data_IF_572093379452
#
_entry.id   IF_572093379452
#
_cell.length_a   1.000
_cell.length_b   1.000
_cell.length_c   1.000
_cell.angle_alpha   90.00
_cell.angle_beta   90.00
_cell.angle_gamma   90.00
#
_symmetry.space_group_name_H-M   'P 1'
#
loop_
_entity.id
_entity.type
_entity.pdbx_description
1 polymer ?
#
# COMPACT_ATOMS: atom_id res chain seq x y z
N UNK A 1 -15.39 17.32 -5.62
CA UNK A 1 -14.25 16.50 -5.09
C UNK A 1 -14.48 16.48 -3.37
N UNK A 2 -14.60 15.64 -2.47
CA UNK A 2 -14.58 15.62 -1.41
C UNK A 2 -12.92 16.16 -0.81
N UNK A 3 -12.69 17.05 -0.18
CA UNK A 3 -11.32 17.71 0.33
C UNK A 3 -10.61 16.96 0.92
N UNK A 4 -9.41 16.92 1.71
CA UNK A 4 -8.90 15.57 2.23
C UNK A 4 -9.60 16.02 3.34
N UNK A 5 -9.98 17.07 3.99
CA UNK A 5 -10.68 17.28 5.31
C UNK A 5 -12.10 15.97 5.74
N UNK A 6 -13.04 16.47 4.31
CA UNK A 6 -13.71 15.54 4.29
C UNK A 6 -13.90 13.95 4.62
N UNK A 7 -12.41 13.37 4.20
CA UNK A 7 -11.99 11.93 4.24
C UNK A 7 -11.75 11.76 5.47
N UNK A 8 -11.15 12.25 6.23
CA UNK A 8 -10.67 12.35 7.58
C UNK A 8 -11.76 12.26 8.53
N UNK A 9 -12.74 13.85 8.16
CA UNK A 9 -14.01 13.15 9.08
C UNK A 9 -14.69 12.06 8.86
N UNK A 10 -15.03 11.85 7.43
CA UNK A 10 -15.40 10.27 6.78
C UNK A 10 -14.61 9.04 8.33
N UNK A 11 -13.46 9.13 8.22
CA UNK A 11 -12.88 8.29 8.56
C UNK A 11 -13.16 7.96 9.98
N UNK A 12 -12.64 9.18 10.67
CA UNK A 12 -13.18 9.40 12.09
C UNK A 12 -14.91 9.35 12.29
N UNK A 13 -15.93 9.14 11.61
CA UNK A 13 -17.24 9.09 11.85
C UNK A 13 -17.05 7.68 11.96
N UNK A 14 -16.32 6.54 10.92
CA UNK A 14 -16.39 5.10 10.59
C UNK A 14 -15.97 4.34 12.19
N UNK A 15 -14.81 5.16 13.04
CA UNK A 15 -14.04 4.54 13.88
C UNK A 15 -15.20 5.10 15.11
N UNK A 16 -16.08 6.15 14.97
CA UNK A 16 -16.80 6.80 15.96
C UNK A 16 -18.01 5.98 15.92
N UNK A 17 -18.77 5.41 14.73
CA UNK A 17 -19.55 4.59 14.62
C UNK A 17 -19.59 2.78 15.35
N UNK A 18 -18.17 2.31 15.30
CA UNK A 18 -17.67 0.67 15.10
C UNK A 18 -17.81 1.19 17.11
N UNK A 19 -17.24 2.31 17.52
CA UNK A 19 -17.06 1.98 19.27
C UNK A 19 -18.10 2.03 19.62
N UNK A 20 -19.38 3.20 18.53
CA UNK A 20 -20.80 3.38 19.63
C UNK A 20 -21.22 2.14 19.07
N UNK A 21 -21.53 1.19 18.23
CA UNK A 21 -21.43 0.13 18.08
C UNK A 21 -21.38 -0.95 19.06
N UNK A 22 -20.27 -1.28 19.10
CA UNK A 22 -19.66 -2.06 20.32
C UNK A 22 -20.30 -1.59 21.63
N UNK A 23 -20.41 -0.93 22.31
CA UNK A 23 -21.22 -0.35 23.28
C UNK A 23 -22.59 -0.49 23.69
N UNK A 24 -23.07 -0.38 22.04
CA UNK A 24 -24.80 -0.84 21.98
C UNK A 24 -25.10 -2.50 21.97
N UNK A 25 -24.30 -3.06 21.38
CA UNK A 25 -24.29 -4.50 21.69
C UNK A 25 -23.91 -5.05 22.64
N UNK A 26 -23.11 -4.05 23.75
CA UNK A 26 -23.07 -4.90 24.70
C UNK A 26 -24.03 -4.16 25.99
N UNK A 27 -25.22 -3.58 24.86
CA UNK A 27 -26.41 -3.46 25.76
C UNK A 27 -26.22 -1.81 27.02
N UNK A 28 -24.99 -1.46 26.77
CA UNK A 28 -24.65 -0.11 27.54
C UNK A 28 -25.04 1.18 27.41
N UNK A 29 -25.71 1.66 27.82
CA UNK A 29 -26.13 3.73 27.50
C UNK A 29 -23.98 4.46 27.81
N UNK A 30 -24.35 5.52 27.22
CA UNK A 30 -23.25 6.51 27.44
C UNK A 30 -22.68 6.49 28.90
N UNK A 31 -23.61 6.71 29.63
CA UNK A 31 -23.64 6.50 31.19
C UNK A 31 -23.05 5.58 32.39
N UNK A 32 -23.45 4.50 31.27
CA UNK A 32 -23.07 3.33 32.00
C UNK A 32 -21.71 2.69 31.73
N UNK A 33 -21.50 2.83 30.27
CA UNK A 33 -20.24 3.29 29.93
C UNK A 33 -18.96 3.62 30.66
N UNK A 34 -19.26 5.08 30.64
CA UNK A 34 -18.77 5.61 31.64
C UNK A 34 -17.98 5.37 32.97
N UNK A 35 -19.19 4.82 33.65
CA UNK A 35 -18.76 4.74 34.97
C UNK A 35 -17.92 3.36 35.13
N UNK A 36 -18.42 2.39 33.99
CA UNK A 36 -17.67 0.83 33.95
C UNK A 36 -16.10 1.39 33.56
N UNK A 37 -15.72 2.53 32.39
CA UNK A 37 -14.48 2.40 32.02
C UNK A 37 -13.62 3.95 32.83
N UNK A 38 -14.59 4.55 33.72
CA UNK A 38 -13.81 5.48 34.59
C UNK A 38 -13.52 7.16 33.21
N UNK A 39 -14.07 6.79 32.17
CA UNK A 39 -13.82 7.55 31.31
C UNK A 39 -15.14 9.15 31.23
N UNK A 40 -14.71 10.21 31.18
CA UNK A 40 -16.12 10.87 31.69
C UNK A 40 -17.08 10.72 29.99
N UNK A 41 -18.22 11.07 30.77
CA UNK A 41 -19.04 11.27 29.96
C UNK A 41 -19.31 11.70 28.16
N UNK A 42 -19.01 13.26 28.64
CA UNK A 42 -18.63 14.45 27.72
C UNK A 42 -17.50 13.38 26.44
N UNK A 43 -16.53 12.91 27.24
CA UNK A 43 -15.71 12.20 26.63
C UNK A 43 -16.22 11.20 25.42
N UNK A 44 -16.95 10.44 26.23
CA UNK A 44 -17.45 9.23 25.57
C UNK A 44 -18.42 10.09 24.04
N UNK A 45 -19.81 11.13 24.77
CA UNK A 45 -19.85 11.67 23.64
C UNK A 45 -19.12 12.38 22.52
N UNK A 46 -18.24 12.75 22.73
CA UNK A 46 -17.13 13.67 21.67
C UNK A 46 -16.68 12.48 21.01
N UNK A 47 -16.25 11.35 21.26
CA UNK A 47 -15.57 9.91 20.56
C UNK A 47 -16.77 9.86 19.84
N UNK A 48 -18.27 9.12 20.12
CA UNK A 48 -19.16 8.66 19.42
C UNK A 48 -19.57 10.15 18.66
N UNK A 49 -19.25 10.73 18.36
CA UNK A 49 -19.92 12.04 17.32
C UNK A 49 -18.82 12.46 16.34
N UNK A 50 -17.16 11.76 16.34
CA UNK A 50 -16.42 11.83 15.96
C UNK A 50 -15.88 12.92 15.85
N UNK A 51 -15.87 14.27 17.26
CA UNK A 51 -15.22 15.22 17.66
C UNK A 51 -14.05 14.97 18.40
N UNK A 52 -13.69 14.15 18.96
CA UNK A 52 -12.53 13.85 19.52
C UNK A 52 -12.07 12.48 19.17
N UNK A 53 -10.67 12.38 18.78
CA UNK A 53 -9.89 11.00 19.27
C UNK A 53 -9.70 10.28 19.93
N UNK A 54 -10.04 9.09 19.81
CA UNK A 54 -10.01 8.01 21.36
C UNK A 54 -9.00 7.86 21.15
N UNK A 55 -7.43 7.93 22.48
CA UNK A 55 -6.38 7.39 22.24
C UNK A 55 -6.34 5.55 22.54
N UNK A 56 -5.39 5.10 22.75
CA UNK A 56 -4.86 3.47 23.05
C UNK A 56 -5.58 3.01 24.16
N UNK A 57 -5.69 3.94 24.93
CA UNK A 57 -5.89 3.42 26.63
C UNK A 57 -7.41 4.03 26.43
N UNK A 58 -7.91 4.83 25.83
CA UNK A 58 -9.56 4.68 26.19
C UNK A 58 -9.89 3.68 25.16
N UNK A 59 -9.43 3.28 23.85
CA UNK A 59 -9.91 2.38 22.96
C UNK A 59 -9.52 0.77 24.02
N UNK A 60 -8.95 0.53 24.44
CA UNK A 60 -8.46 -0.60 25.18
C UNK A 60 -9.70 -0.96 26.12
N UNK A 61 -10.02 0.30 27.36
CA UNK A 61 -10.85 0.59 28.30
C UNK A 61 -12.31 0.05 27.60
N UNK A 62 -12.76 0.76 26.63
CA UNK A 62 -13.70 0.69 25.94
C UNK A 62 -14.22 -0.75 25.81
N UNK A 63 -13.16 -1.49 24.63
CA UNK A 63 -13.12 -2.43 24.67
C UNK A 63 -13.13 -3.49 25.67
N UNK A 64 -12.48 -3.35 26.73
CA UNK A 64 -12.90 -4.22 28.03
C UNK A 64 -14.34 -4.31 28.34
N UNK A 65 -14.66 -2.75 28.74
CA UNK A 65 -15.69 -2.73 29.66
C UNK A 65 -17.04 -3.32 28.56
N UNK A 66 -16.75 -3.46 27.22
CA UNK A 66 -17.88 -4.18 26.03
C UNK A 66 -17.61 -5.56 25.71
N UNK A 67 -17.16 -6.43 26.43
CA UNK A 67 -16.17 -7.60 26.25
C UNK A 67 -15.81 -7.90 24.68
N UNK A 68 -15.28 -7.25 23.72
CA UNK A 68 -14.75 -6.82 22.81
C UNK A 68 -13.35 -6.73 22.84
N UNK A 69 -12.47 -7.67 23.42
CA UNK A 69 -11.41 -7.17 23.63
C UNK A 69 -10.18 -8.00 22.21
N UNK A 70 -11.05 -8.44 21.52
CA UNK A 70 -10.38 -9.05 19.82
C UNK A 70 -10.01 -8.05 19.46
N UNK A 71 -11.11 -7.04 19.22
CA UNK A 71 -11.05 -5.46 18.47
C UNK A 71 -10.12 -4.77 18.84
N UNK A 72 -9.49 -4.96 20.00
CA UNK A 72 -8.48 -3.17 20.23
C UNK A 72 -7.56 -3.46 19.44
N UNK A 73 -6.81 -4.65 19.11
CA UNK A 73 -5.58 -4.29 17.62
C UNK A 73 -5.99 -3.63 16.62
N UNK A 74 -7.16 -3.98 15.76
CA UNK A 74 -7.90 -3.27 14.95
C UNK A 74 -8.05 -1.84 15.08
N UNK A 75 -9.09 -1.47 16.16
CA UNK A 75 -9.42 -0.58 16.79
C UNK A 75 -8.41 0.66 16.86
N UNK A 76 -7.28 0.11 17.36
CA UNK A 76 -5.89 0.82 17.78
C UNK A 76 -5.67 1.41 16.44
N UNK A 77 -4.83 0.36 15.32
CA UNK A 77 -4.34 0.19 14.15
C UNK A 77 -5.45 1.63 13.25
N UNK A 78 -6.70 1.17 13.08
CA UNK A 78 -7.65 2.29 12.67
C UNK A 78 -7.56 3.59 13.01
N UNK A 79 -7.27 3.89 14.63
CA UNK A 79 -6.86 5.15 15.06
C UNK A 79 -5.69 6.04 15.04
N UNK A 80 -4.75 4.70 14.24
CA UNK A 80 -3.64 5.43 14.50
C UNK A 80 -3.10 5.71 12.71
N UNK A 81 -4.00 5.42 12.00
CA UNK A 81 -4.32 5.24 10.70
C UNK A 81 -5.03 6.63 10.30
N UNK A 82 -5.96 6.98 10.75
CA UNK A 82 -6.71 8.22 10.67
C UNK A 82 -5.99 9.34 10.74
N UNK A 83 -4.49 9.41 12.32
CA UNK A 83 -3.66 10.37 12.63
C UNK A 83 -2.85 10.13 11.62
N UNK A 84 -2.30 9.17 10.81
CA UNK A 84 -0.98 9.43 10.41
C UNK A 84 -1.41 9.57 8.71
N UNK A 85 -2.55 9.45 8.12
CA UNK A 85 -2.84 10.14 7.29
C UNK A 85 -3.19 11.42 6.86
N UNK A 86 -3.16 12.03 8.06
CA UNK A 86 -3.71 13.41 8.38
C UNK A 86 -1.89 14.12 7.78
N UNK A 87 -0.83 14.19 8.27
CA UNK A 87 -0.16 14.55 8.80
C UNK A 87 0.79 14.56 7.82
N UNK A 88 1.40 13.05 6.83
CA UNK A 88 2.48 13.13 6.09
C UNK A 88 2.21 13.82 4.74
N UNK A 89 1.13 13.10 4.04
CA UNK A 89 1.46 13.19 2.58
C UNK A 89 1.30 14.34 2.34
N UNK A 90 0.50 15.68 2.80
CA UNK A 90 0.56 17.24 2.14
C UNK A 90 1.87 17.44 1.91
N UNK A 91 2.56 17.44 3.55
CA UNK A 91 3.49 17.81 4.25
C UNK A 91 5.28 17.34 3.12
N UNK A 92 4.63 15.89 2.60
CA UNK A 92 5.70 14.81 1.70
C UNK A 92 5.94 15.28 0.31
N UNK A 93 4.61 15.80 0.23
CA UNK A 93 4.73 16.53 -1.53
C UNK A 93 4.96 17.74 -1.71
N UNK A 94 4.74 18.47 -0.62
CA UNK A 94 5.32 20.01 -0.64
C UNK A 94 6.91 19.59 -0.98
N UNK A 95 7.60 19.00 -0.16
CA UNK A 95 9.09 18.56 -0.22
C UNK A 95 9.99 17.89 -1.50
N UNK A 96 8.76 17.38 -2.79
CA UNK A 96 8.93 16.81 -3.37
C UNK A 96 8.69 15.27 -3.73
N UNK A 97 9.08 14.18 -4.83
CA UNK A 97 8.90 12.95 -4.81
C UNK A 97 10.19 12.67 -4.25
N UNK A 98 11.17 13.18 -4.16
CA UNK A 98 12.67 13.16 -4.03
C UNK A 98 12.58 12.18 -2.13
N UNK A 99 12.14 13.61 -1.27
CA UNK A 99 11.38 13.10 -0.13
C UNK A 99 10.74 12.45 -0.24
N UNK A 100 9.65 11.94 -0.79
CA UNK A 100 8.31 10.92 -0.65
C UNK A 100 9.57 9.62 -0.73
N UNK A 101 9.86 9.36 -2.21
CA UNK A 101 10.91 7.89 -2.15
C UNK A 101 12.07 7.85 -0.72
N UNK A 102 12.65 8.75 -0.39
CA UNK A 102 13.88 8.63 0.76
C UNK A 102 12.94 8.44 2.15
N UNK A 103 11.54 8.78 2.26
CA UNK A 103 10.64 8.24 3.43
C UNK A 103 10.75 7.12 3.41
N UNK A 104 10.83 6.04 2.16
CA UNK A 104 10.11 4.42 2.67
C UNK A 104 11.28 3.89 2.85
N UNK A 105 12.66 4.39 2.98
CA UNK A 105 13.77 3.59 3.57
C UNK A 105 13.84 2.75 4.98
N UNK A 106 13.68 3.72 6.02
CA UNK A 106 13.48 2.97 7.27
C UNK A 106 12.48 2.35 7.10
N UNK A 107 11.61 2.03 6.55
CA UNK A 107 10.48 0.64 6.36
C UNK A 107 10.85 -0.57 5.47
N UNK A 108 11.94 -0.12 4.35
CA UNK A 108 12.50 -0.94 3.73
C UNK A 108 14.08 -1.71 4.19
N UNK A 109 14.36 -1.03 5.17
CA UNK A 109 15.70 -1.70 6.27
C UNK A 109 15.26 -2.66 7.52
N UNK A 110 13.85 -2.39 7.73
CA UNK A 110 13.51 -2.99 8.74
C UNK A 110 12.18 -4.29 8.20
N UNK A 111 11.89 -4.00 6.62
CA UNK A 111 11.08 -5.33 6.03
C UNK A 111 11.83 -6.77 5.65
N UNK A 112 11.80 -7.81 6.24
CA UNK A 112 12.01 -9.17 5.52
C UNK A 112 11.46 -9.63 4.36
N UNK A 113 10.19 -9.44 4.20
CA UNK A 113 9.28 -10.61 3.26
C UNK A 113 8.73 -9.29 2.61
N UNK A 114 8.83 -8.96 0.96
CA UNK A 114 7.73 -8.22 0.06
C UNK A 114 7.00 -8.90 -0.59
N UNK A 115 6.02 -8.63 -0.50
CA UNK A 115 5.05 -9.37 -1.14
C UNK A 115 3.99 -7.56 -2.12
N UNK A 116 4.22 -7.78 -3.26
CA UNK A 116 4.18 -6.95 -3.83
C UNK A 116 3.05 -7.35 -5.51
N UNK A 117 1.74 -6.84 -5.39
CA UNK A 117 1.01 -6.92 -6.45
C UNK A 117 0.82 -5.60 -7.28
N UNK A 118 1.19 -5.52 -8.76
CA UNK A 118 0.86 -4.11 -9.65
C UNK A 118 0.15 -4.50 -10.74
N UNK A 119 -0.79 -4.38 -11.22
CA UNK A 119 -1.89 -4.26 -12.20
C UNK A 119 -1.25 -3.74 -13.36
N UNK A 120 -1.33 -2.28 -13.47
CA UNK A 120 -0.94 -1.76 -14.65
C UNK A 120 0.55 -0.87 -15.05
N UNK A 121 1.69 -0.83 -13.88
CA UNK A 121 2.59 -0.79 -13.97
C UNK A 121 3.97 -1.76 -13.52
N UNK A 122 5.09 -1.32 -13.62
CA UNK A 122 6.19 -2.08 -13.16
C UNK A 122 6.56 -1.52 -11.98
N UNK A 123 6.69 -2.46 -10.81
CA UNK A 123 7.20 -2.01 -9.25
C UNK A 123 8.77 -1.62 -9.26
N UNK A 124 7.95 -0.56 -8.57
CA UNK A 124 9.28 0.88 -8.28
C UNK A 124 11.02 0.28 -7.85
N UNK A 125 10.96 -0.91 -7.09
CA UNK A 125 11.86 -1.66 -7.19
C UNK A 125 12.72 -2.19 -7.76
N UNK A 126 11.94 -2.54 -9.26
CA UNK A 126 12.32 -3.06 -10.57
C UNK A 126 12.38 -2.35 -11.71
N UNK A 127 11.91 -1.05 -11.33
CA UNK A 127 12.09 -0.35 -12.47
C UNK A 127 13.70 0.21 -13.28
N UNK A 128 13.81 0.66 -14.55
CA UNK A 128 15.11 1.26 -14.88
C UNK A 128 15.10 2.50 -14.80
N UNK A 129 15.93 3.39 -15.04
CA UNK A 129 16.18 4.60 -14.36
C UNK A 129 15.47 5.46 -15.38
N UNK A 130 15.34 5.32 -16.72
CA UNK A 130 14.58 5.56 -17.77
C UNK A 130 13.02 5.76 -17.67
N UNK A 131 12.27 4.49 -17.17
CA UNK A 131 11.22 3.84 -16.89
C UNK A 131 10.74 4.62 -15.30
N UNK A 132 11.57 4.97 -14.60
CA UNK A 132 11.14 5.47 -13.11
C UNK A 132 10.81 7.29 -13.38
N UNK A 133 12.15 7.25 -14.68
CA UNK A 133 11.44 9.09 -14.71
C UNK A 133 10.72 9.27 -15.53
N UNK A 134 10.58 8.30 -16.24
CA UNK A 134 8.69 8.81 -17.36
C UNK A 134 7.58 8.64 -16.34
N UNK A 135 7.63 7.02 -15.71
CA UNK A 135 6.70 7.44 -14.19
C UNK A 135 6.57 8.58 -13.66
N UNK A 136 7.39 8.67 -12.95
CA UNK A 136 7.46 10.28 -11.92
C UNK A 136 7.30 11.28 -12.40
N UNK A 137 8.02 11.60 -13.48
CA UNK A 137 7.42 12.84 -14.21
C UNK A 137 6.11 13.04 -14.59
N UNK A 138 5.41 12.05 -14.69
CA UNK A 138 4.09 11.93 -15.09
C UNK A 138 2.89 12.19 -13.60
N UNK A 139 3.77 11.63 -12.37
CA UNK A 139 3.44 12.07 -11.32
C UNK A 139 3.68 13.64 -11.17
N UNK A 140 4.70 14.23 -11.35
CA UNK A 140 4.86 15.34 -11.13
C UNK A 140 3.65 16.01 -11.84
N UNK A 141 4.04 16.19 -12.74
CA UNK A 141 2.79 16.73 -14.20
C UNK A 141 1.58 16.66 -14.01
N UNK A 142 0.98 15.51 -13.25
CA UNK A 142 -0.58 15.57 -13.12
C UNK A 142 -0.94 16.20 -11.45
N UNK A 143 0.12 16.00 -11.15
CA UNK A 143 -0.25 16.70 -9.20
C UNK A 143 0.31 18.00 -9.30
N UNK A 144 1.10 18.51 -9.96
CA UNK A 144 1.27 19.34 -9.75
C UNK A 144 2.51 20.22 -8.93
N UNK A 145 3.35 18.94 -8.48
CA UNK A 145 3.95 19.13 -7.04
C UNK A 145 5.53 19.51 -7.61
N UNK A 146 6.32 20.26 -6.68
CA UNK A 146 7.68 20.51 -7.29
C UNK A 146 8.49 19.45 -7.86
N UNK A 147 9.15 20.16 -8.90
CA UNK A 147 10.38 19.32 -9.88
C UNK A 147 11.16 19.27 -9.52
N UNK A 148 11.30 17.94 -8.92
CA UNK A 148 12.43 17.22 -8.22
C UNK A 148 13.13 15.66 -8.93
N UNK A 149 12.95 15.60 -9.85
CA UNK A 149 12.73 14.17 -10.74
C UNK A 149 14.08 13.82 -10.49
N UNK A 150 15.27 14.68 -10.77
CA UNK A 150 16.47 13.43 -10.66
C UNK A 150 16.51 13.55 -9.14
N UNK A 151 16.75 13.98 -7.88
CA UNK A 151 16.37 13.41 -6.78
C UNK A 151 15.35 12.10 -6.70
N UNK A 152 13.98 12.62 -7.44
CA UNK A 152 13.37 11.30 -7.05
C UNK A 152 13.87 9.80 -7.64
N UNK A 153 13.77 10.03 -9.21
CA UNK A 153 15.05 9.15 -9.84
C UNK A 153 15.99 8.12 -9.01
N UNK A 154 17.15 9.30 -8.37
CA UNK A 154 18.38 8.74 -7.55
C UNK A 154 18.03 7.85 -6.54
N UNK A 155 16.96 8.50 -5.93
CA UNK A 155 16.00 7.79 -4.11
C UNK A 155 15.51 6.68 -4.57
N UNK A 156 14.40 6.88 -6.31
CA UNK A 156 14.19 5.12 -6.15
C UNK A 156 15.41 4.20 -6.57
N UNK A 157 16.75 4.60 -7.11
CA UNK A 157 17.44 3.38 -7.88
C UNK A 157 18.13 3.70 -6.49
N UNK A 158 18.66 3.88 -5.27
CA UNK A 158 19.43 3.73 -4.44
C UNK A 158 18.26 2.70 -3.72
N UNK A 159 16.83 2.91 -3.79
CA UNK A 159 16.38 1.76 -2.67
C UNK A 159 16.13 0.24 -3.51
N UNK A 160 16.73 0.24 -4.40
CA UNK A 160 16.84 -1.24 -5.34
C UNK A 160 17.99 -1.63 -5.26
N UNK A 161 18.78 -1.09 -4.44
CA UNK A 161 20.34 -1.73 -3.69
C UNK A 161 20.03 -3.06 -2.46
N UNK A 162 18.43 -3.12 -2.24
CA UNK A 162 17.99 -3.65 -1.24
C UNK A 162 17.86 -5.37 -1.84
N UNK A 163 17.72 -4.86 -3.12
CA UNK A 163 16.88 -6.45 -3.98
C UNK A 163 18.63 -7.34 -3.89
N UNK A 164 19.55 -7.05 -3.15
CA UNK A 164 21.16 -7.27 -3.10
C UNK A 164 20.79 -8.01 -2.01
N UNK A 165 19.90 -7.92 -1.13
CA UNK A 165 20.42 -8.35 0.63
C UNK A 165 19.86 -9.36 0.42
N UNK A 166 20.44 -10.51 0.22
CA UNK A 166 19.82 -11.89 0.93
C UNK A 166 19.53 -12.64 1.85
N UNK A 167 19.39 -11.63 3.25
CA UNK A 167 18.54 -12.10 4.03
C UNK A 167 16.94 -11.36 3.75
N UNK A 168 16.26 -10.93 2.65
CA UNK A 168 15.46 -10.36 2.40
C UNK A 168 14.79 -11.25 1.41
N UNK A 169 13.62 -11.53 1.44
CA UNK A 169 12.51 -12.16 0.24
C UNK A 169 11.69 -10.96 -0.28
N UNK A 170 11.70 -11.41 -1.92
CA UNK A 170 10.89 -10.08 -2.58
C UNK A 170 10.22 -11.76 -3.29
N UNK A 171 8.72 -10.81 -3.48
CA UNK A 171 7.89 -11.93 -4.42
C UNK A 171 6.92 -10.74 -4.60
N UNK A 172 7.46 -10.79 -6.14
CA UNK A 172 6.46 -9.60 -7.25
C UNK A 172 5.56 -10.73 -8.14
N UNK A 173 4.26 -9.93 -8.07
CA UNK A 173 2.91 -9.58 -9.36
C UNK A 173 2.26 -8.95 -9.89
N UNK A 174 2.75 -9.26 -10.90
CA UNK A 174 2.48 -8.05 -12.04
C UNK A 174 1.20 -8.97 -12.81
N UNK A 175 0.28 -7.59 -13.16
CA UNK A 175 -0.49 -8.11 -14.15
C UNK A 175 0.05 -8.22 -15.79
N UNK A 176 -0.01 -8.52 -16.58
CA UNK A 176 0.36 -9.09 -18.12
C UNK A 176 -0.10 -7.22 -18.54
N UNK A 177 -1.18 -6.75 -18.28
CA UNK A 177 -1.15 -5.53 -18.35
C UNK A 177 0.32 -4.63 -18.43
N UNK A 178 0.87 -4.45 -16.93
CA UNK A 178 2.12 -3.90 -17.08
C UNK A 178 2.74 -4.11 -17.98
N UNK A 179 3.01 -4.97 -18.56
CA UNK A 179 3.85 -5.17 -19.60
C UNK A 179 3.63 -4.68 -20.97
N UNK A 180 2.19 -4.08 -21.16
CA UNK A 180 1.71 -3.87 -22.45
C UNK A 180 1.59 -2.15 -22.28
N UNK A 181 1.13 -1.61 -20.85
CA UNK A 181 0.80 -0.10 -20.75
C UNK A 181 2.15 0.58 -21.38
N UNK A 182 2.21 1.64 -22.03
CA UNK A 182 3.46 2.59 -22.69
C UNK A 182 3.22 3.29 -22.02
N UNK A 183 4.17 3.59 -20.71
CA UNK A 183 4.30 4.53 -19.46
C UNK A 183 5.57 5.38 -20.35
N UNK A 184 6.27 4.84 -20.88
CA UNK A 184 7.53 5.41 -21.45
C UNK A 184 7.53 5.19 -22.99
N UNK A 185 8.82 5.34 -23.20
CA UNK A 185 8.87 5.59 -24.96
C UNK A 185 9.55 4.22 -25.50
N UNK A 186 8.90 3.76 -26.73
CA UNK A 186 9.17 2.13 -26.78
C UNK A 186 10.38 1.74 -26.41
N UNK A 187 11.30 2.46 -27.39
CA UNK A 187 12.67 1.73 -26.27
C UNK A 187 12.89 1.70 -24.90
N UNK A 188 12.78 2.80 -24.39
CA UNK A 188 12.74 2.35 -22.88
C UNK A 188 11.77 1.48 -21.93
N UNK A 189 10.81 1.30 -22.54
CA UNK A 189 9.71 0.15 -22.77
C UNK A 189 10.29 -1.49 -22.67
N UNK A 190 11.19 -1.28 -24.31
CA UNK A 190 11.98 -2.55 -24.10
C UNK A 190 13.00 -2.93 -23.12
N UNK A 191 14.15 -2.13 -23.00
CA UNK A 191 14.93 -1.57 -22.12
C UNK A 191 14.37 -2.30 -20.63
N UNK A 192 12.85 -1.69 -20.31
CA UNK A 192 12.39 -1.88 -18.95
C UNK A 192 12.14 -3.42 -18.93
N UNK A 193 12.08 -4.05 -20.12
CA UNK A 193 11.10 -5.63 -20.08
C UNK A 193 12.64 -6.18 -20.25
N UNK A 194 13.15 -5.88 -20.92
CA UNK A 194 14.21 -6.96 -20.98
C UNK A 194 15.10 -6.95 -19.61
N UNK A 195 15.66 -5.78 -18.75
CA UNK A 195 15.75 -5.45 -17.40
C UNK A 195 15.03 -6.94 -16.94
N UNK A 196 13.51 -7.02 -16.63
CA UNK A 196 12.63 -7.73 -15.89
C UNK A 196 13.22 -9.34 -16.13
N UNK A 197 13.44 -9.59 -17.41
CA UNK A 197 13.61 -11.17 -18.48
C UNK A 197 15.00 -11.17 -17.22
N UNK A 198 16.11 -10.51 -17.26
CA UNK A 198 17.08 -10.52 -16.34
C UNK A 198 16.66 -11.27 -15.11
N UNK A 199 15.91 -10.29 -14.23
CA UNK A 199 16.03 -10.48 -13.09
C UNK A 199 15.42 -12.21 -12.70
N UNK A 200 14.15 -12.50 -13.48
CA UNK A 200 14.03 -13.67 -13.34
C UNK A 200 14.28 -14.80 -13.81
N UNK A 201 15.90 -14.70 -14.15
CA UNK A 201 17.12 -15.62 -14.41
C UNK A 201 18.34 -15.77 -13.50
N UNK A 202 18.00 -14.80 -12.59
CA UNK A 202 19.72 -14.85 -11.77
C UNK A 202 19.59 -14.30 -9.97
N UNK A 203 18.40 -13.83 -9.80
CA UNK A 203 18.00 -13.71 -8.46
C UNK A 203 17.68 -14.58 -7.31
N UNK A 204 17.76 -15.37 -6.51
CA UNK A 204 17.51 -16.38 -5.40
C UNK A 204 16.76 -16.15 -4.57
N UNK A 205 16.45 -14.90 -4.36
CA UNK A 205 15.80 -14.21 -3.09
C UNK A 205 14.15 -13.20 -4.23
N UNK A 206 14.52 -13.24 -4.80
CA UNK A 206 13.35 -12.47 -5.69
C UNK A 206 12.59 -13.39 -6.89
N UNK A 207 11.01 -13.87 -6.42
CA UNK A 207 9.91 -14.08 -7.50
C UNK A 207 9.18 -13.16 -7.76
N UNK A 208 9.45 -13.59 -9.29
CA UNK A 208 8.31 -12.52 -10.62
C UNK A 208 7.67 -13.20 -11.06
N UNK A 209 6.60 -13.16 -10.86
CA UNK A 209 5.41 -13.40 -11.85
C UNK A 209 4.42 -12.57 -12.59
N UNK A 210 3.63 -12.97 -13.51
CA UNK A 210 3.14 -12.24 -14.46
C UNK A 210 1.84 -13.19 -14.41
N UNK A 211 0.31 -12.45 -14.20
CA UNK A 211 -1.12 -13.13 -14.37
C UNK A 211 -1.22 -12.70 -15.43
N UNK A 212 -1.38 -13.87 -16.87
CA UNK A 212 -2.03 -13.73 -18.07
C UNK A 212 -3.14 -13.25 -18.06
N UNK A 213 -3.03 -11.68 -19.46
CA UNK A 213 -4.71 -11.35 -19.42
C UNK A 213 -5.65 -12.14 -20.14
N UNK A 214 -5.48 -13.60 -19.83
CA UNK A 214 -5.87 -15.00 -21.43
C UNK A 214 -6.56 -15.65 -19.84
N UNK A 215 -6.56 -15.80 -18.64
CA UNK A 215 -7.11 -16.95 -17.49
C UNK A 215 -7.72 -15.56 -16.63
N UNK A 216 -8.52 -16.21 -16.26
CA UNK A 216 -9.62 -15.62 -15.05
C UNK A 216 -8.71 -16.34 -13.66
N UNK A 217 -8.03 -15.23 -12.97
CA UNK A 217 -8.04 -15.41 -11.82
C UNK A 217 -8.78 -15.07 -10.65
N UNK A 218 -8.65 -16.05 -9.46
CA UNK A 218 -9.94 -16.38 -8.66
C UNK A 218 -10.24 -14.75 -7.75
N UNK A 219 -9.70 -14.16 -8.14
CA UNK A 219 -10.00 -12.41 -7.59
C UNK A 219 -9.00 -11.28 -8.51
N UNK A 220 -9.25 -10.38 -8.88
CA UNK A 220 -8.74 -9.57 -9.33
C UNK A 220 -8.90 -8.34 -8.72
N UNK A 221 -7.99 -7.44 -7.56
CA UNK A 221 -8.16 -6.54 -7.10
C UNK A 221 -8.34 -5.45 -7.40
N UNK A 222 -9.01 -4.09 -7.20
CA UNK A 222 -8.53 -3.02 -8.05
C UNK A 222 -8.15 -2.06 -7.93
N UNK A 223 -6.47 -2.30 -6.74
CA UNK A 223 -5.76 -1.53 -6.45
C UNK A 223 -4.57 -2.38 -6.51
N UNK A 224 -3.56 -1.91 -6.08
CA UNK A 224 -2.36 -2.15 -6.60
C UNK A 224 -1.52 -1.88 -4.88
N UNK A 225 -1.19 -2.87 -4.40
CA UNK A 225 -0.35 -3.10 -3.00
C UNK A 225 0.49 -3.63 -2.85
N UNK A 226 1.28 -2.89 -1.61
CA UNK A 226 2.14 -3.90 -0.63
C UNK A 226 2.41 -4.51 0.33
N UNK A 227 2.63 -5.65 0.64
CA UNK A 227 2.52 -6.36 2.08
C UNK A 227 4.09 -6.13 2.34
N UNK A 228 4.25 -5.75 3.87
CA UNK A 228 5.14 -5.97 4.57
C UNK A 228 5.79 -6.70 5.93
N UNK A 229 6.14 -7.32 5.49
CA UNK A 229 6.18 -8.74 6.72
C UNK A 229 4.74 -9.49 6.48
N UNK A 230 4.16 -9.50 7.49
CA UNK A 230 3.08 -9.89 7.88
C UNK A 230 1.92 -8.79 8.89
N UNK A 231 2.42 -7.28 8.65
CA UNK A 231 2.49 -6.09 9.84
C UNK A 231 1.63 -4.93 9.13
N UNK A 232 1.32 -5.32 7.83
CA UNK A 232 1.43 -3.57 6.98
C UNK A 232 0.90 -4.06 5.50
N UNK A 233 0.18 -3.31 4.84
CA UNK A 233 -0.43 -2.82 3.80
C UNK A 233 -0.20 -1.60 3.35
N UNK A 234 0.49 -1.37 2.01
CA UNK A 234 0.18 0.13 1.64
C UNK A 234 -0.20 0.03 0.31
N UNK A 235 -1.11 0.85 -0.12
CA UNK A 235 -1.77 1.31 -1.11
C UNK A 235 -1.47 2.46 -1.73
N UNK A 236 -1.41 2.52 -2.87
CA UNK A 236 -1.12 3.57 -3.61
C UNK A 236 -2.36 4.41 -4.42
N UNK A 237 -2.94 5.22 -4.07
CA UNK A 237 -3.81 6.08 -4.56
C UNK A 237 -3.97 7.15 -5.47
N UNK A 238 -5.07 7.58 -6.58
CA UNK A 238 -4.62 8.59 -7.28
C UNK A 238 -4.33 10.10 -6.38
N UNK A 239 -5.14 10.28 -4.92
CA UNK A 239 -4.87 11.32 -4.02
C UNK A 239 -4.11 11.25 -3.37
N UNK A 240 -3.07 9.55 -2.90
CA UNK A 240 -2.53 9.69 -1.88
C UNK A 240 -1.98 8.01 -1.47
N UNK A 241 -1.79 7.42 -0.35
CA UNK A 241 -1.35 6.76 0.19
C UNK A 241 -2.53 6.07 1.25
N UNK A 242 -2.70 4.69 1.02
CA UNK A 242 -3.45 4.28 2.06
C UNK A 242 -2.50 3.29 2.95
N UNK A 243 -1.92 3.32 4.28
CA UNK A 243 -1.64 2.10 4.62
C UNK A 243 -3.00 1.08 5.90
N UNK A 244 -2.44 0.29 5.75
CA UNK A 244 -3.54 -1.13 6.96
C UNK A 244 -2.62 -1.67 7.68
N UNK A 245 -2.78 -1.48 8.63
CA UNK A 245 -1.68 -1.94 10.00
C UNK A 245 -3.35 -2.86 10.88
N UNK A 246 -4.52 -3.08 10.94
CA UNK A 246 -5.15 -3.92 11.48
C UNK A 246 -4.80 -5.49 11.05
N UNK A 247 -4.43 -6.54 11.75
CA UNK A 247 -4.25 -7.58 11.35
C UNK A 247 -5.29 -8.01 10.20
N UNK A 248 -6.30 -8.25 10.53
CA UNK A 248 -7.66 -8.11 9.78
C UNK A 248 -7.24 -8.02 8.54
N UNK A 249 -7.42 -6.60 8.29
CA UNK A 249 -6.65 -6.04 6.96
C UNK A 249 -5.57 -7.06 6.17
N UNK A 250 -4.58 -6.77 6.84
CA UNK A 250 -3.75 -7.55 6.22
C UNK A 250 -3.60 -9.07 5.94
N UNK A 251 -4.39 -9.82 6.73
CA UNK A 251 -4.30 -11.53 6.30
C UNK A 251 -5.68 -11.32 5.28
N UNK A 252 -6.50 -10.09 5.01
CA UNK A 252 -7.50 -10.53 3.33
C UNK A 252 -6.73 -10.17 2.44
N UNK A 253 -5.53 -9.07 2.55
CA UNK A 253 -4.48 -9.03 1.58
C UNK A 253 -3.48 -10.19 1.41
N UNK A 254 -3.09 -10.50 2.30
CA UNK A 254 -2.15 -11.94 2.27
C UNK A 254 -3.24 -12.57 1.36
N UNK A 255 -4.43 -13.14 1.69
CA UNK A 255 -4.97 -14.21 0.83
C UNK A 255 -5.26 -13.65 -0.42
N UNK A 256 -5.48 -12.41 -1.28
CA UNK A 256 -5.67 -11.75 -2.31
C UNK A 256 -4.36 -11.63 -2.86
N UNK A 257 -2.86 -11.84 -2.55
CA UNK A 257 -1.97 -11.98 -2.80
C UNK A 257 -1.39 -13.64 -3.62
N UNK A 258 -1.75 -14.44 -2.47
CA UNK A 258 -2.02 -16.19 -2.56
C UNK A 258 -2.79 -16.11 -3.85
N UNK A 259 -3.79 -15.92 -3.94
CA UNK A 259 -4.74 -16.28 -5.13
C UNK A 259 -3.71 -15.76 -6.39
N UNK A 260 -3.20 -14.19 -6.70
CA UNK A 260 -2.94 -13.79 -7.61
C UNK A 260 -1.46 -14.63 -7.98
N UNK A 261 -0.71 -15.00 -7.33
CA UNK A 261 0.31 -15.60 -7.13
C UNK A 261 0.35 -17.28 -7.74
N UNK A 262 -0.86 -17.93 -7.24
CA UNK A 262 -0.93 -19.15 -7.88
C UNK A 262 -1.70 -19.29 -9.09
N UNK A 263 -2.06 -17.73 -9.71
CA UNK A 263 -2.67 -17.52 -11.22
C UNK A 263 -1.55 -17.03 -11.76
N UNK A 264 -0.41 -16.86 -11.63
CA UNK A 264 1.19 -16.31 -12.08
C UNK A 264 1.50 -16.92 -12.84
N UNK A 265 2.05 -17.01 -13.95
CA UNK A 265 3.16 -17.74 -14.94
C UNK A 265 4.94 -17.41 -14.47
N UNK A 266 5.70 -17.71 -14.20
CA UNK A 266 6.63 -17.90 -13.54
C UNK A 266 8.10 -18.47 -14.47
N UNK A 267 9.13 -18.18 -14.61
CA UNK A 267 10.10 -18.91 -14.93
C UNK A 267 10.61 -18.76 -16.74
N UNK A 268 10.30 -20.20 -17.02
CA UNK A 268 10.36 -19.54 -18.49
C UNK A 268 9.46 -19.33 -19.04
N UNK A 269 8.12 -19.22 -18.80
CA UNK A 269 6.73 -18.92 -19.61
C UNK A 269 6.35 -17.06 -19.21
N UNK A 270 6.70 -16.66 -17.95
CA UNK A 270 7.17 -15.00 -17.44
C UNK A 270 7.98 -14.58 -18.26
N UNK A 271 9.49 -15.35 -18.52
CA UNK A 271 10.29 -15.05 -19.64
C UNK A 271 9.67 -14.66 -21.66
N UNK A 272 9.45 -14.96 -21.78
CA UNK A 272 8.17 -15.78 -23.32
C UNK A 272 7.90 -14.54 -23.42
N UNK A 273 6.58 -14.43 -21.94
CA UNK A 273 5.83 -12.75 -22.09
C UNK A 273 6.27 -11.69 -22.04
N UNK A 274 7.50 -11.39 -21.55
CA UNK A 274 8.51 -10.73 -21.31
C UNK A 274 9.04 -10.20 -23.15
N UNK A 275 9.43 -11.13 -23.51
CA UNK A 275 10.16 -11.07 -24.92
C UNK A 275 8.82 -10.40 -25.88
N UNK A 276 7.97 -11.51 -25.63
CA UNK A 276 6.46 -11.39 -26.52
C UNK A 276 5.96 -9.53 -26.48
N UNK A 277 5.99 -9.18 -25.26
CA UNK A 277 5.80 -7.70 -24.82
C UNK A 277 6.75 -6.97 -25.43
N UNK A 278 8.29 -7.18 -25.51
CA UNK A 278 9.08 -6.13 -25.72
C UNK A 278 9.34 -6.40 -27.31
N UNK A 279 9.37 -7.53 -28.43
CA UNK A 279 8.59 -7.24 -29.60
C UNK A 279 7.93 -6.46 -30.21
N UNK A 280 6.64 -6.30 -29.46
CA UNK A 280 5.40 -5.67 -29.75
C UNK A 280 5.77 -4.14 -29.74
N UNK A 281 6.87 -3.81 -29.15
CA UNK A 281 7.31 -2.25 -28.60
C UNK A 281 8.24 -2.18 -30.08
N UNK A 282 9.43 -3.04 -30.59
CA UNK A 282 10.30 -2.78 -31.20
C UNK A 282 9.67 -2.78 -32.61
N UNK A 283 8.49 -2.93 -33.30
CA UNK A 283 7.35 -2.85 -34.33
C UNK A 283 6.62 -2.23 -34.30
N UNK A 284 6.91 -1.10 -33.73
CA UNK A 284 5.86 0.72 -33.23
C UNK A 284 7.07 1.65 -33.50
#
# INVERSE_FOLDING_TARGET
MATSTARIDEAKGILAARLRALRADAGLTGRALAAKTGLDHTKISKIENAVQMPNQADIRTWCEACDADEQVVDLIAAAQNIDAMYTEWRRLEESGLGHVQRSFQPLYDKTHQFRVWQHSAVPGLLQTGDYARGHLRAIIDFRGIPDDIDAAVAARLKQQEILRNGSKRFAFVVGEQALRMPLVGPEQMVAQLDRLAELTSGTANVSFGIVPATIRPPLMPPENFWIYDANRVRIDTVPGQIQHKAPSDVVVYEKAFQALSGAAAYGQEARDMLRAAAAAFREK
#
